data_IF_928985727620
#
_entry.id   IF_928985727620
#
_cell.length_a   1.000
_cell.length_b   1.000
_cell.length_c   1.000
_cell.angle_alpha   90.00
_cell.angle_beta   90.00
_cell.angle_gamma   90.00
#
_symmetry.space_group_name_H-M   'P 1'
#
loop_
_entity.id
_entity.type
_entity.pdbx_description
1 polymer ?
#
# COMPACT_ATOMS: atom_id res chain seq x y z
N UNK A 1 20.31 0.48 72.22
CA UNK A 1 18.99 0.37 72.62
C UNK A 1 17.82 0.23 71.58
N UNK A 2 16.81 -0.39 71.21
CA UNK A 2 15.03 -0.51 71.57
C UNK A 2 15.06 1.24 70.77
N UNK A 3 13.77 1.13 70.32
CA UNK A 3 13.09 0.30 69.56
C UNK A 3 11.54 0.98 68.85
N UNK A 4 10.85 0.31 68.40
CA UNK A 4 9.84 0.71 67.72
C UNK A 4 9.21 1.74 66.37
N UNK A 5 9.06 1.03 65.04
CA UNK A 5 7.39 1.32 65.26
C UNK A 5 6.88 2.91 65.15
N UNK A 6 5.96 3.37 64.36
CA UNK A 6 5.43 3.18 63.11
C UNK A 6 4.98 4.64 62.39
N UNK A 7 4.49 4.96 61.52
CA UNK A 7 3.30 4.23 60.05
C UNK A 7 3.32 4.56 58.72
N UNK A 8 2.50 3.87 57.80
CA UNK A 8 2.26 4.65 56.17
C UNK A 8 1.60 5.85 56.60
N UNK A 9 2.02 6.55 55.23
CA UNK A 9 1.17 6.71 54.06
C UNK A 9 1.38 7.17 53.18
N UNK A 10 1.07 7.50 51.62
CA UNK A 10 1.22 7.71 50.40
C UNK A 10 0.68 8.88 49.85
N UNK A 11 1.21 9.99 49.37
CA UNK A 11 1.03 10.57 47.74
C UNK A 11 2.49 10.80 47.16
N UNK A 12 2.64 10.43 46.13
CA UNK A 12 3.69 10.69 45.07
C UNK A 12 3.56 12.37 44.20
N UNK A 13 4.28 13.06 43.94
CA UNK A 13 4.47 14.13 43.21
C UNK A 13 5.50 14.52 42.81
N UNK A 14 6.48 14.23 42.13
CA UNK A 14 7.73 14.71 41.82
C UNK A 14 7.55 15.02 39.83
N UNK A 15 8.84 16.13 39.78
CA UNK A 15 9.66 16.41 39.93
C UNK A 15 9.57 18.24 39.76
N UNK A 16 10.54 19.14 40.76
CA UNK A 16 10.44 20.40 40.33
C UNK A 16 12.33 20.40 39.41
N UNK A 17 12.05 21.26 38.56
CA UNK A 17 13.61 21.00 38.39
C UNK A 17 13.92 22.46 38.76
N UNK A 18 15.13 22.00 39.77
CA UNK A 18 16.31 22.87 39.36
C UNK A 18 17.86 22.56 40.13
N UNK A 19 18.73 22.90 39.50
CA UNK A 19 19.94 22.33 39.92
C UNK A 19 20.82 23.79 39.12
N UNK A 20 20.77 24.82 40.06
CA UNK A 20 22.28 25.69 40.52
C UNK A 20 23.40 25.43 40.47
N UNK A 21 24.48 25.26 39.32
CA UNK A 21 25.79 24.44 39.65
C UNK A 21 26.55 25.48 38.89
N UNK A 22 27.11 26.30 40.14
CA UNK A 22 28.70 27.58 40.32
C UNK A 22 29.66 26.74 39.94
N UNK A 23 30.04 27.53 38.76
CA UNK A 23 31.29 27.44 38.74
C UNK A 23 31.95 28.83 38.01
N UNK A 24 32.54 29.70 38.43
CA UNK A 24 34.08 30.87 37.76
C UNK A 24 35.20 30.33 37.49
N UNK A 25 35.52 30.11 36.23
CA UNK A 25 37.56 30.75 36.16
C UNK A 25 37.47 31.35 34.58
N UNK A 26 37.98 32.07 34.55
CA UNK A 26 38.35 32.91 33.74
C UNK A 26 39.13 33.06 32.29
N UNK A 27 38.93 33.89 31.70
CA UNK A 27 39.85 34.55 30.44
C UNK A 27 40.81 33.69 29.78
N UNK A 28 40.11 33.40 28.45
CA UNK A 28 40.71 33.82 27.06
C UNK A 28 40.21 34.06 25.62
N UNK A 29 40.46 35.10 25.28
CA UNK A 29 39.43 35.31 23.83
C UNK A 29 40.20 34.11 22.47
N UNK A 30 38.98 33.27 22.21
CA UNK A 30 39.32 33.09 21.08
C UNK A 30 37.69 32.59 20.28
N UNK A 31 37.51 33.85 19.57
CA UNK A 31 36.05 34.06 18.73
C UNK A 31 36.26 32.57 17.90
N UNK A 32 35.44 31.76 18.18
CA UNK A 32 34.46 30.54 17.29
C UNK A 32 32.93 31.42 17.14
N UNK A 33 32.80 31.06 15.82
CA UNK A 33 31.51 31.53 15.31
C UNK A 33 29.87 30.91 16.18
N UNK A 34 29.66 31.56 16.88
CA UNK A 34 27.62 31.29 17.17
C UNK A 34 26.85 30.82 15.96
N UNK A 35 26.97 29.82 15.56
CA UNK A 35 26.10 29.22 14.69
C UNK A 35 25.57 27.55 14.72
N UNK A 36 25.02 27.70 16.24
CA UNK A 36 23.79 26.66 16.52
C UNK A 36 22.59 27.26 15.51
N UNK A 37 22.59 26.75 14.23
CA UNK A 37 21.65 26.57 13.21
C UNK A 37 20.47 25.70 13.57
N UNK A 38 19.96 25.78 14.53
CA UNK A 38 18.86 24.82 15.10
C UNK A 38 18.12 24.54 14.15
N UNK A 39 18.51 22.91 13.00
CA UNK A 39 17.94 22.35 12.76
C UNK A 39 16.28 21.89 13.17
N UNK A 40 15.46 22.15 13.36
CA UNK A 40 14.04 22.12 13.49
C UNK A 40 14.22 21.25 12.29
N UNK A 41 14.19 19.68 12.34
CA UNK A 41 13.81 18.45 12.01
C UNK A 41 12.25 18.65 11.76
N UNK A 42 11.15 18.84 10.93
CA UNK A 42 9.62 19.11 11.09
C UNK A 42 9.60 17.67 10.63
N UNK A 43 9.51 16.79 11.46
CA UNK A 43 8.68 15.76 10.65
C UNK A 43 7.43 15.66 10.57
N UNK A 44 7.53 15.79 9.35
CA UNK A 44 6.36 16.19 8.18
C UNK A 44 5.84 14.81 8.37
N UNK A 45 4.84 14.52 9.53
CA UNK A 45 3.58 13.76 9.33
C UNK A 45 2.34 14.08 8.45
N UNK A 46 2.72 13.54 6.94
CA UNK A 46 2.37 13.47 5.84
C UNK A 46 1.56 12.57 5.76
N UNK A 47 0.05 12.66 6.53
CA UNK A 47 -1.17 12.46 6.70
C UNK A 47 -1.23 10.71 6.04
N UNK A 48 -1.10 10.85 4.38
CA UNK A 48 -1.27 10.02 3.84
C UNK A 48 -0.03 9.66 3.36
N UNK A 49 0.98 9.23 3.77
CA UNK A 49 2.68 8.60 3.84
C UNK A 49 3.06 7.74 4.79
N UNK A 50 2.91 6.87 4.57
CA UNK A 50 3.28 5.55 5.52
C UNK A 50 4.80 4.76 4.95
N UNK A 51 5.89 5.14 6.37
CA UNK A 51 7.20 4.57 6.14
C UNK A 51 7.26 3.26 7.05
N UNK A 52 7.16 2.20 6.36
CA UNK A 52 7.37 0.79 7.07
C UNK A 52 8.92 0.42 6.54
N UNK A 53 10.23 1.24 7.48
CA UNK A 53 11.09 1.17 7.16
C UNK A 53 12.01 0.07 8.47
N UNK A 54 12.73 -0.66 8.24
CA UNK A 54 13.55 -1.26 9.54
C UNK A 54 14.94 -0.84 9.93
N UNK A 55 15.58 -1.09 10.84
CA UNK A 55 17.20 -1.03 10.94
C UNK A 55 17.46 -2.56 9.84
N UNK A 56 17.40 -3.25 9.51
CA UNK A 56 17.54 -3.87 8.08
C UNK A 56 16.38 -4.26 7.78
N UNK A 57 16.51 -5.20 6.42
CA UNK A 57 15.59 -6.00 5.44
C UNK A 57 14.29 -7.15 6.47
N UNK A 58 15.11 -7.61 7.42
CA UNK A 58 14.52 -8.20 8.46
C UNK A 58 13.06 -7.66 9.24
N UNK A 59 13.77 -6.60 9.47
CA UNK A 59 13.15 -5.79 10.61
C UNK A 59 11.87 -4.54 9.56
N UNK A 60 12.44 -4.40 8.31
CA UNK A 60 11.41 -4.03 7.01
C UNK A 60 10.41 -4.85 7.61
N UNK A 61 10.35 -5.91 7.39
CA UNK A 61 9.64 -7.38 6.26
C UNK A 61 8.34 -7.34 8.20
N UNK A 62 9.12 -7.27 9.31
CA UNK A 62 7.89 -7.46 9.98
C UNK A 62 7.33 -6.08 10.42
N UNK A 63 7.68 -4.92 10.34
CA UNK A 63 6.98 -3.57 10.03
C UNK A 63 5.71 -3.73 9.45
N UNK A 64 6.24 -4.19 8.30
CA UNK A 64 5.61 -4.88 7.08
C UNK A 64 4.04 -5.54 7.51
N UNK A 65 4.58 -6.57 7.93
CA UNK A 65 3.94 -7.90 8.15
C UNK A 65 2.83 -7.05 9.67
N UNK A 66 3.07 -6.49 10.57
CA UNK A 66 2.60 -6.09 11.40
C UNK A 66 1.49 -4.78 11.25
N UNK A 67 1.55 -3.60 9.84
CA UNK A 67 0.59 -2.56 9.28
C UNK A 67 -0.37 -3.74 8.90
N UNK A 68 0.07 -4.58 7.94
CA UNK A 68 -1.40 -5.60 6.68
C UNK A 68 -1.88 -6.69 7.54
N UNK A 69 -1.55 -7.12 8.66
CA UNK A 69 -2.15 -8.00 8.85
C UNK A 69 -2.11 -8.17 10.65
N UNK A 70 -3.34 -8.39 11.40
CA UNK A 70 -3.18 -8.36 12.60
C UNK A 70 -2.98 -9.85 13.44
N UNK A 71 -3.54 -10.92 12.40
CA UNK A 71 -2.93 -12.31 12.09
C UNK A 71 -3.28 -12.76 10.96
N UNK A 72 -2.50 -13.78 10.41
CA UNK A 72 -2.56 -14.41 9.32
C UNK A 72 -2.63 -15.96 9.60
N UNK A 73 -3.68 -16.67 8.23
CA UNK A 73 -3.55 -17.76 8.72
C UNK A 73 -2.28 -19.38 7.57
N UNK A 74 -1.59 -18.02 7.08
CA UNK A 74 -0.75 -18.39 6.38
C UNK A 74 0.57 -17.27 6.32
N UNK A 75 1.77 -18.19 6.52
CA UNK A 75 3.24 -16.81 6.36
C UNK A 75 3.79 -17.88 5.19
N UNK A 76 4.41 -16.29 4.44
CA UNK A 76 5.79 -16.82 3.21
C UNK A 76 7.08 -16.27 3.82
N UNK A 77 7.84 -17.17 3.46
CA UNK A 77 9.45 -17.00 4.24
C UNK A 77 10.24 -17.12 2.83
N UNK A 78 11.30 -16.03 2.64
CA UNK A 78 11.97 -15.80 1.29
C UNK A 78 13.30 -15.59 2.23
N UNK A 79 14.27 -16.36 1.13
CA UNK A 79 15.55 -15.87 1.68
C UNK A 79 16.26 -14.38 1.21
N UNK A 80 17.29 -13.86 1.93
CA UNK A 80 17.59 -12.65 1.74
C UNK A 80 18.55 -12.30 2.01
N UNK A 81 19.64 -12.76 2.54
CA UNK A 81 20.56 -12.58 2.94
C UNK A 81 21.72 -12.00 2.05
N UNK A 82 21.77 -12.38 0.95
CA UNK A 82 22.48 -11.86 -0.49
C UNK A 82 21.33 -11.43 -1.09
N UNK A 83 21.34 -10.03 -2.14
CA UNK A 83 21.13 -9.69 -2.96
C UNK A 83 20.49 -10.47 -4.48
N UNK A 84 20.62 -11.96 -4.57
CA UNK A 84 19.91 -12.35 -5.30
C UNK A 84 19.61 -13.75 -4.67
N UNK A 85 19.55 -14.25 -3.78
CA UNK A 85 18.93 -15.46 -2.93
C UNK A 85 17.42 -14.79 -3.03
N UNK A 86 16.65 -13.67 -3.33
CA UNK A 86 15.32 -12.84 -3.04
C UNK A 86 14.46 -13.75 -4.41
N UNK A 87 15.58 -13.67 -5.25
CA UNK A 87 15.45 -13.98 -6.95
C UNK A 87 14.02 -15.36 -7.18
N UNK A 88 13.96 -16.30 -6.35
CA UNK A 88 13.17 -17.51 -6.68
C UNK A 88 12.17 -16.97 -6.19
N UNK A 89 12.02 -16.36 -4.95
CA UNK A 89 10.98 -15.66 -4.36
C UNK A 89 9.82 -14.27 -5.24
N UNK A 90 10.32 -14.12 -5.85
CA UNK A 90 9.79 -12.78 -6.82
C UNK A 90 8.14 -12.96 -6.78
N UNK A 91 8.32 -14.46 -7.69
CA UNK A 91 6.80 -14.86 -8.36
C UNK A 91 6.11 -15.68 -7.02
N UNK A 92 6.50 -15.82 -5.89
CA UNK A 92 5.64 -15.75 -5.03
C UNK A 92 4.98 -14.54 -4.28
N UNK A 93 4.78 -13.29 -5.01
CA UNK A 93 3.60 -12.33 -4.50
C UNK A 93 2.32 -12.77 -4.66
N UNK A 94 2.41 -13.25 -6.13
CA UNK A 94 0.84 -13.40 -6.42
C UNK A 94 0.41 -14.66 -5.18
N UNK A 95 0.89 -15.42 -5.12
CA UNK A 95 0.78 -16.63 -4.45
C UNK A 95 0.45 -16.08 -2.87
N UNK A 96 1.50 -15.02 -2.55
CA UNK A 96 1.38 -14.87 -0.94
C UNK A 96 -0.17 -13.48 -1.09
N UNK A 97 -0.60 -12.67 -1.74
CA UNK A 97 -1.41 -11.89 -1.87
C UNK A 97 -2.62 -13.20 -1.81
N UNK A 98 -2.54 -14.27 -3.15
CA UNK A 98 -3.80 -15.05 -2.67
C UNK A 98 -4.29 -15.42 -1.33
N UNK A 99 -3.73 -15.33 -0.85
CA UNK A 99 -3.77 -16.87 0.63
C UNK A 99 -3.95 -15.48 1.92
N UNK A 100 -3.78 -14.29 1.67
CA UNK A 100 -4.11 -12.94 2.14
C UNK A 100 -2.79 -12.88 3.19
N UNK A 101 -1.54 -13.46 3.05
CA UNK A 101 -0.36 -13.32 3.83
C UNK A 101 0.65 -12.91 3.15
N UNK A 102 1.87 -12.43 4.43
CA UNK A 102 2.34 -11.25 4.49
C UNK A 102 4.02 -12.29 3.77
N UNK A 103 4.86 -11.55 3.32
CA UNK A 103 6.71 -12.52 3.11
C UNK A 103 7.41 -11.23 4.15
N UNK A 104 7.82 -12.91 5.02
CA UNK A 104 8.88 -12.12 5.52
C UNK A 104 10.47 -13.57 5.63
N UNK A 105 10.99 -12.61 5.84
CA UNK A 105 12.45 -12.79 5.37
C UNK A 105 13.14 -13.26 6.37
N UNK A 106 14.29 -14.13 6.10
CA UNK A 106 15.52 -15.17 6.33
C UNK A 106 16.66 -14.91 5.95
N UNK A 107 17.74 -15.08 6.97
CA UNK A 107 18.88 -15.47 6.56
C UNK A 107 19.05 -17.06 6.22
N UNK A 108 19.80 -17.46 5.25
CA UNK A 108 19.99 -18.26 4.98
C UNK A 108 19.87 -19.79 6.11
N UNK A 109 20.77 -19.43 6.46
CA UNK A 109 21.56 -20.23 7.81
C UNK A 109 20.66 -20.52 8.80
N UNK A 110 20.01 -19.48 9.43
CA UNK A 110 18.90 -19.28 11.00
C UNK A 110 17.79 -18.33 10.27
N UNK A 111 17.23 -18.52 10.99
CA UNK A 111 15.43 -17.64 11.59
C UNK A 111 16.28 -16.68 11.97
N UNK A 112 15.75 -15.19 11.86
CA UNK A 112 16.14 -14.42 12.67
C UNK A 112 14.91 -14.35 14.35
N UNK A 113 15.56 -13.85 15.58
CA UNK A 113 14.65 -13.87 16.42
C UNK A 113 12.97 -13.20 16.33
N UNK A 114 13.27 -11.84 15.65
CA UNK A 114 12.21 -10.65 15.18
C UNK A 114 11.31 -11.79 14.84
N UNK A 115 11.67 -12.47 13.62
CA UNK A 115 10.89 -13.02 12.48
C UNK A 115 10.33 -14.07 13.15
N UNK A 116 10.59 -14.73 14.08
CA UNK A 116 10.51 -16.15 14.74
C UNK A 116 9.21 -15.44 16.08
N UNK A 117 9.46 -14.44 16.17
CA UNK A 117 8.17 -13.68 17.22
C UNK A 117 7.21 -12.83 16.12
N UNK A 118 7.12 -12.64 14.92
CA UNK A 118 6.28 -11.86 14.16
C UNK A 118 5.73 -13.29 13.63
N UNK A 119 6.38 -14.31 13.43
CA UNK A 119 5.37 -15.45 13.14
C UNK A 119 4.56 -16.03 14.05
N UNK A 120 5.01 -16.10 15.79
CA UNK A 120 4.14 -16.66 16.67
C UNK A 120 3.15 -15.31 16.94
N UNK A 121 3.41 -13.88 16.99
CA UNK A 121 2.25 -12.95 16.72
C UNK A 121 0.66 -13.43 15.89
N UNK A 122 1.88 -13.67 14.62
CA UNK A 122 0.62 -13.49 13.13
C UNK A 122 -0.36 -15.07 13.45
N UNK A 123 -0.02 -16.02 14.02
CA UNK A 123 -0.56 -17.27 14.80
C UNK A 123 -0.82 -18.13 13.74
N UNK A 124 0.17 -18.25 11.99
CA UNK A 124 -0.41 -19.32 11.30
C UNK A 124 -0.44 -21.24 11.32
N UNK A 125 -1.32 -21.69 10.88
CA UNK A 125 -1.42 -22.90 10.23
C UNK A 125 -0.15 -23.03 9.26
N UNK A 126 -0.09 -22.13 8.60
CA UNK A 126 0.71 -23.71 7.26
C UNK A 126 2.17 -21.70 7.11
N UNK A 127 3.12 -22.80 6.55
CA UNK A 127 4.14 -21.97 6.55
C UNK A 127 4.91 -21.87 4.94
N UNK A 128 4.72 -21.24 4.14
CA UNK A 128 5.29 -21.66 3.06
C UNK A 128 6.79 -20.83 2.93
N UNK A 129 7.95 -22.15 2.44
CA UNK A 129 9.32 -21.45 1.89
C UNK A 129 9.16 -21.35 0.39
N UNK A 130 9.86 -20.44 0.12
CA UNK A 130 10.07 -20.09 -1.27
C UNK A 130 11.07 -19.99 -1.33
N UNK A 131 11.90 -20.44 -2.78
CA UNK A 131 12.97 -21.01 -2.30
C UNK A 131 14.15 -22.32 -2.01
N UNK A 132 15.15 -22.63 -2.80
CA UNK A 132 16.17 -23.92 -2.92
C UNK A 132 16.82 -23.62 -1.02
N UNK A 133 16.64 -25.47 -0.68
CA UNK A 133 17.98 -25.33 0.35
C UNK A 133 19.18 -24.49 0.74
N UNK A 134 19.59 -24.04 -0.25
CA UNK A 134 20.58 -22.96 -0.32
C UNK A 134 20.28 -21.56 -0.09
N UNK A 135 18.82 -21.20 -0.40
CA UNK A 135 18.52 -19.59 0.35
C UNK A 135 17.96 -19.75 1.43
N UNK A 136 17.19 -20.73 1.83
CA UNK A 136 16.37 -21.14 3.03
C UNK A 136 17.05 -22.37 3.66
N UNK A 137 17.46 -22.86 4.68
CA UNK A 137 18.51 -23.94 4.61
C UNK A 137 17.17 -24.98 5.31
N UNK A 138 17.24 -26.47 5.85
CA UNK A 138 16.58 -27.12 6.14
C UNK A 138 16.76 -27.49 7.43
N UNK A 139 17.49 -26.46 7.90
CA UNK A 139 16.94 -26.25 9.70
C UNK A 139 16.22 -25.14 9.69
N UNK A 140 16.06 -23.82 9.22
CA UNK A 140 14.49 -22.95 9.47
C UNK A 140 13.40 -23.92 8.97
N UNK A 141 13.21 -24.80 8.26
CA UNK A 141 12.11 -25.74 7.81
C UNK A 141 11.90 -26.53 8.68
N UNK A 142 12.96 -27.36 9.10
CA UNK A 142 12.71 -28.12 10.51
C UNK A 142 12.51 -27.71 12.06
N UNK A 143 12.88 -26.63 11.88
CA UNK A 143 12.62 -25.33 13.20
C UNK A 143 11.34 -25.19 13.19
N UNK A 144 10.69 -24.53 12.29
CA UNK A 144 8.99 -24.36 11.95
C UNK A 144 8.46 -25.60 12.23
N UNK A 145 8.71 -26.76 11.63
CA UNK A 145 7.92 -28.08 11.52
C UNK A 145 7.76 -28.38 13.41
N UNK A 146 9.29 -28.78 14.03
CA UNK A 146 9.10 -28.27 15.27
C UNK A 146 8.01 -27.95 16.04
N UNK A 147 8.02 -26.19 15.50
CA UNK A 147 7.08 -25.57 16.50
C UNK A 147 5.76 -25.73 16.62
N UNK A 148 5.34 -26.94 15.61
CA UNK A 148 4.19 -27.45 14.81
C UNK A 148 3.21 -26.88 14.00
N UNK A 149 4.19 -25.96 12.94
CA UNK A 149 3.41 -25.55 12.14
C UNK A 149 3.44 -26.52 10.63
N UNK A 150 2.64 -26.12 9.62
CA UNK A 150 2.46 -26.97 8.56
C UNK A 150 3.40 -26.38 7.75
N UNK A 151 4.71 -26.95 7.13
CA UNK A 151 5.62 -26.27 6.41
C UNK A 151 6.06 -26.98 4.94
N UNK A 152 5.82 -25.94 4.20
CA UNK A 152 5.88 -26.50 2.59
C UNK A 152 6.79 -26.09 1.99
N UNK A 153 7.63 -26.41 1.37
CA UNK A 153 8.40 -25.37 0.91
C UNK A 153 8.06 -25.38 -1.16
N UNK A 154 7.85 -24.45 -1.76
CA UNK A 154 8.30 -24.56 -3.15
C UNK A 154 9.48 -23.88 -3.49
N UNK A 155 10.25 -24.51 -4.33
CA UNK A 155 11.50 -24.76 -4.96
C UNK A 155 11.74 -25.70 -6.32
N UNK A 156 12.29 -25.01 -7.57
CA UNK A 156 13.08 -25.94 -8.33
C UNK A 156 13.96 -25.98 -8.24
N UNK A 157 15.17 -26.47 -9.24
CA UNK A 157 16.44 -26.49 -9.40
C UNK A 157 17.31 -25.10 -9.51
N UNK A 158 16.40 -24.01 -9.89
CA UNK A 158 16.62 -22.67 -10.45
C UNK A 158 15.41 -21.80 -10.38
N UNK A 159 15.45 -20.26 -10.55
CA UNK A 159 14.55 -19.50 -10.03
C UNK A 159 13.02 -20.05 -11.48
N UNK A 160 13.71 -20.35 -12.34
CA UNK A 160 12.55 -20.45 -13.35
C UNK A 160 11.63 -21.48 -13.46
N UNK A 161 12.26 -22.83 -12.55
CA UNK A 161 11.84 -23.83 -12.28
C UNK A 161 10.64 -23.75 -10.67
N UNK A 162 11.51 -22.58 -9.94
CA UNK A 162 10.74 -22.18 -9.19
C UNK A 162 9.86 -21.43 -9.11
N UNK A 163 9.60 -20.29 -10.07
CA UNK A 163 8.37 -19.78 -10.78
C UNK A 163 7.52 -20.77 -11.04
N UNK A 164 7.71 -21.95 -12.16
CA UNK A 164 6.88 -22.92 -12.56
C UNK A 164 5.99 -23.81 -11.47
N UNK A 165 6.72 -24.13 -10.38
CA UNK A 165 6.09 -24.74 -8.91
C UNK A 165 5.04 -23.56 -7.98
N UNK A 166 5.85 -22.17 -8.46
CA UNK A 166 4.81 -21.23 -7.41
C UNK A 166 3.26 -21.27 -8.53
N UNK A 167 3.32 -20.94 -9.86
CA UNK A 167 2.47 -21.12 -10.82
C UNK A 167 1.28 -22.19 -10.62
N UNK A 168 2.01 -23.50 -10.51
CA UNK A 168 1.21 -24.57 -9.98
C UNK A 168 0.17 -24.49 -8.85
N UNK A 169 0.76 -23.74 -7.54
CA UNK A 169 0.81 -23.99 -6.40
C UNK A 169 -0.44 -22.45 -6.35
N UNK A 170 -0.26 -21.56 -7.49
CA UNK A 170 -1.38 -20.31 -7.60
C UNK A 170 -2.61 -21.00 -8.00
N UNK A 171 -2.32 -21.92 -9.53
CA UNK A 171 -3.57 -22.57 -10.06
C UNK A 171 -4.14 -23.68 -9.72
N UNK A 172 -3.53 -24.36 -8.46
CA UNK A 172 -4.01 -25.97 -7.96
C UNK A 172 -4.89 -24.98 -6.58
N UNK A 173 -4.64 -24.15 -6.23
CA UNK A 173 -5.61 -23.31 -5.63
C UNK A 173 -7.23 -22.54 -6.04
N UNK A 174 -6.82 -22.17 -7.17
CA UNK A 174 -7.76 -21.83 -7.77
C UNK A 174 -9.00 -22.52 -8.40
N UNK A 175 -8.19 -23.96 -8.71
CA UNK A 175 -9.25 -24.92 -9.19
C UNK A 175 -9.77 -25.69 -8.74
N UNK A 176 -9.68 -25.34 -6.97
CA UNK A 176 -10.28 -26.04 -6.01
C UNK A 176 -11.84 -25.34 -5.69
N UNK A 177 -11.77 -24.03 -5.72
CA UNK A 177 -12.50 -23.14 -5.98
C UNK A 177 -13.68 -23.08 -6.19
N UNK A 178 -15.05 -22.64 -6.14
CA UNK A 178 -16.35 -22.28 -6.83
C UNK A 178 -16.08 -21.04 -7.42
N UNK A 179 -15.09 -20.07 -6.87
CA UNK A 179 -14.38 -19.19 -7.98
C UNK A 179 -13.42 -19.71 -9.55
N UNK A 180 -14.01 -20.19 -10.11
CA UNK A 180 -13.19 -20.56 -11.47
C UNK A 180 -12.23 -19.51 -11.71
N UNK A 181 -10.28 -19.78 -11.76
CA UNK A 181 -9.74 -18.49 -12.52
C UNK A 181 -10.11 -17.65 -13.10
N UNK A 182 -11.07 -18.06 -13.98
CA UNK A 182 -12.23 -16.65 -14.74
C UNK A 182 -11.29 -16.65 -16.26
N UNK A 183 -11.33 -15.50 -16.78
CA UNK A 183 -10.89 -14.54 -17.51
C UNK A 183 -9.28 -14.34 -17.25
N UNK A 184 -8.78 -14.57 -15.97
CA UNK A 184 -8.04 -13.42 -15.29
C UNK A 184 -6.64 -14.91 -15.08
N UNK A 185 -7.31 -15.97 -15.76
CA UNK A 185 -5.69 -17.58 -16.04
C UNK A 185 -4.86 -16.98 -16.62
N UNK A 186 -4.23 -15.67 -16.27
CA UNK A 186 -3.04 -15.47 -17.06
C UNK A 186 -1.38 -15.49 -16.56
N UNK A 187 -0.33 -15.62 -17.15
CA UNK A 187 0.68 -15.63 -17.21
C UNK A 187 1.10 -14.06 -17.48
N UNK A 188 2.05 -13.98 -16.43
CA UNK A 188 3.51 -12.84 -17.07
C UNK A 188 4.80 -13.12 -16.96
N UNK A 189 5.15 -13.05 -18.35
CA UNK A 189 6.35 -13.93 -18.55
C UNK A 189 7.41 -12.08 -18.58
N UNK A 190 8.63 -12.41 -17.69
CA UNK A 190 9.73 -11.58 -17.85
C UNK A 190 11.08 -11.81 -17.92
N UNK A 191 11.71 -10.88 -17.88
CA UNK A 191 13.58 -11.33 -17.65
C UNK A 191 14.00 -11.85 -16.62
N UNK A 192 14.07 -13.12 -16.06
CA UNK A 192 14.96 -13.76 -14.90
C UNK A 192 16.20 -13.07 -14.92
N UNK A 193 17.03 -11.96 -15.21
CA UNK A 193 18.09 -11.74 -15.66
C UNK A 193 17.84 -10.03 -14.55
N UNK A 194 16.68 -9.52 -14.70
CA UNK A 194 16.07 -8.11 -14.24
C UNK A 194 15.38 -8.29 -13.64
N UNK A 195 15.65 -8.25 -12.51
CA UNK A 195 14.37 -8.31 -11.50
C UNK A 195 13.66 -7.52 -11.43
N UNK A 196 14.02 -6.54 -11.51
CA UNK A 196 12.95 -5.01 -11.21
C UNK A 196 11.65 -5.09 -12.17
N UNK A 197 11.38 -5.74 -13.49
CA UNK A 197 10.22 -5.87 -14.02
C UNK A 197 9.55 -6.82 -13.38
N UNK A 198 9.96 -7.78 -12.57
CA UNK A 198 9.17 -9.25 -12.12
C UNK A 198 8.44 -8.33 -10.44
N UNK A 199 9.52 -7.29 -9.86
CA UNK A 199 8.77 -6.29 -9.05
C UNK A 199 8.00 -5.22 -8.90
N UNK A 200 8.29 -4.62 -10.03
CA UNK A 200 6.90 -3.55 -10.77
C UNK A 200 5.76 -4.39 -10.33
N UNK A 201 5.59 -5.24 -11.41
CA UNK A 201 4.44 -6.14 -11.53
C UNK A 201 3.90 -7.17 -10.38
N UNK A 202 4.96 -7.46 -9.74
CA UNK A 202 4.61 -8.80 -8.34
C UNK A 202 3.23 -7.88 -7.42
N UNK A 203 2.79 -6.67 -7.32
CA UNK A 203 1.92 -6.09 -6.70
C UNK A 203 0.61 -6.34 -7.40
N UNK A 204 0.78 -6.49 -8.76
CA UNK A 204 -0.31 -5.72 -10.13
C UNK A 204 -1.05 -6.86 -10.67
N UNK A 205 0.22 -8.51 -10.89
CA UNK A 205 -0.48 -9.54 -10.70
C UNK A 205 -2.02 -10.11 -10.38
N UNK A 206 -2.16 -9.75 -9.11
CA UNK A 206 -3.32 -10.56 -8.97
C UNK A 206 -3.62 -12.14 -8.66
N UNK A 207 -4.34 -12.60 -9.73
CA UNK A 207 -4.58 -14.00 -9.56
C UNK A 207 -3.51 -14.69 -10.91
N UNK A 208 -2.65 -13.40 -11.48
CA UNK A 208 -1.71 -14.29 -12.63
C UNK A 208 -0.64 -14.49 -12.10
N UNK A 209 0.14 -15.62 -13.03
CA UNK A 209 1.36 -15.94 -12.66
C UNK A 209 2.48 -15.56 -12.80
N UNK A 210 3.52 -15.13 -12.15
CA UNK A 210 4.92 -14.72 -12.58
C UNK A 210 5.44 -15.70 -12.85
N UNK A 211 6.10 -15.81 -14.28
CA UNK A 211 7.41 -16.64 -14.72
C UNK A 211 8.79 -15.85 -15.68
N UNK A 212 9.52 -16.49 -15.40
CA UNK A 212 10.73 -15.95 -16.21
C UNK A 212 11.41 -16.51 -17.45
N UNK A 213 11.79 -15.61 -18.10
CA UNK A 213 12.79 -16.17 -19.40
C UNK A 213 14.20 -15.74 -19.28
N UNK A 214 14.98 -16.38 -19.99
CA UNK A 214 16.02 -16.66 -19.65
C UNK A 214 17.08 -15.09 -20.73
N UNK A 215 15.99 -14.65 -21.43
CA UNK A 215 16.30 -12.97 -21.94
C UNK A 215 16.28 -13.35 -23.51
N UNK A 216 16.98 -14.28 -24.01
CA UNK A 216 17.40 -14.45 -25.23
C UNK A 216 16.16 -15.41 -25.78
N UNK A 217 15.81 -16.39 -24.89
CA UNK A 217 15.05 -17.66 -25.20
C UNK A 217 13.97 -18.05 -23.92
N UNK A 218 12.95 -18.62 -24.33
CA UNK A 218 11.92 -19.08 -23.72
C UNK A 218 12.57 -20.30 -22.36
N UNK A 219 13.10 -20.32 -21.45
CA UNK A 219 13.76 -21.39 -20.79
C UNK A 219 12.69 -22.33 -20.98
N UNK A 220 12.85 -23.41 -21.45
CA UNK A 220 12.68 -25.04 -21.53
C UNK A 220 11.69 -25.44 -21.06
N UNK A 221 12.14 -25.39 -19.47
CA UNK A 221 10.72 -25.83 -18.80
C UNK A 221 9.68 -25.03 -18.73
N UNK A 222 10.02 -23.69 -18.91
CA UNK A 222 8.63 -22.71 -18.79
C UNK A 222 8.20 -23.06 -20.16
N UNK A 223 9.09 -22.57 -21.50
CA UNK A 223 7.94 -22.97 -22.55
C UNK A 223 7.17 -24.45 -22.97
N UNK A 224 7.63 -25.49 -21.78
CA UNK A 224 6.70 -26.84 -21.41
C UNK A 224 5.33 -26.42 -21.52
N UNK A 225 5.79 -25.94 -20.11
CA UNK A 225 4.47 -25.59 -19.64
C UNK A 225 3.08 -24.58 -19.90
N UNK A 226 4.00 -23.80 -20.54
CA UNK A 226 3.06 -22.87 -21.71
C UNK A 226 2.04 -23.35 -22.31
N UNK A 227 3.40 -24.58 -23.33
CA UNK A 227 3.07 -25.41 -24.37
C UNK A 227 1.67 -26.73 -23.98
N UNK A 228 1.32 -26.87 -23.25
CA UNK A 228 1.04 -28.01 -21.93
C UNK A 228 -0.21 -27.57 -21.38
N UNK A 229 -0.43 -26.62 -20.98
CA UNK A 229 -1.31 -26.07 -20.34
C UNK A 229 -2.42 -25.37 -21.36
N UNK A 230 -3.74 -26.27 -21.04
CA UNK A 230 -4.94 -25.61 -22.13
C UNK A 230 -5.86 -24.69 -21.50
N UNK A 231 -5.56 -24.21 -20.34
CA UNK A 231 -6.35 -23.38 -19.47
C UNK A 231 -6.00 -22.32 -18.90
N UNK A 232 -4.46 -22.04 -19.88
CA UNK A 232 -4.58 -20.38 -19.72
C UNK A 232 -4.88 -19.51 -20.82
N UNK A 233 -5.53 -18.26 -20.09
CA UNK A 233 -6.44 -17.62 -21.04
C UNK A 233 -5.35 -15.95 -21.73
N UNK A 234 -4.37 -15.77 -21.34
CA UNK A 234 -3.54 -15.01 -21.28
C UNK A 234 -2.13 -15.52 -21.19
N UNK A 235 -1.66 -15.33 -21.67
CA UNK A 235 -0.05 -14.87 -21.57
C UNK A 235 0.96 -13.55 -21.82
N UNK A 236 0.72 -12.64 -20.82
CA UNK A 236 1.55 -11.22 -20.84
C UNK A 236 2.99 -11.51 -21.32
N UNK A 237 3.69 -10.21 -21.97
CA UNK A 237 5.08 -10.40 -22.47
C UNK A 237 5.78 -9.56 -21.97
N UNK A 238 6.26 -9.30 -21.03
CA UNK A 238 6.54 -7.78 -20.45
C UNK A 238 8.06 -7.50 -20.25
N UNK A 239 8.52 -6.47 -21.29
CA UNK A 239 10.48 -6.59 -21.59
C UNK A 239 10.82 -6.28 -23.04
N UNK A 240 9.69 -6.34 -24.41
CA UNK A 240 10.08 -6.43 -25.20
C UNK A 240 11.51 -6.78 -25.90
N UNK A 241 11.90 -6.10 -26.16
CA UNK A 241 13.47 -6.78 -27.07
C UNK A 241 14.50 -7.69 -26.51
N UNK A 242 14.29 -7.15 -25.07
CA UNK A 242 14.69 -8.42 -23.87
C UNK A 242 13.98 -9.91 -23.63
N UNK A 243 13.16 -10.24 -24.16
CA UNK A 243 12.36 -11.34 -24.38
C UNK A 243 11.89 -11.80 -25.50
N UNK A 244 12.78 -11.20 -26.74
CA UNK A 244 11.95 -11.80 -28.13
C UNK A 244 11.89 -13.00 -28.44
N UNK A 245 12.89 -14.18 -27.79
CA UNK A 245 12.55 -15.65 -27.85
C UNK A 245 11.06 -15.83 -27.53
N UNK A 246 10.23 -15.34 -27.28
CA UNK A 246 8.99 -15.50 -26.88
C UNK A 246 8.35 -15.54 -27.74
N UNK A 247 8.42 -15.13 -28.95
CA UNK A 247 7.73 -14.46 -29.98
C UNK A 247 7.90 -15.41 -31.51
N UNK A 248 8.37 -16.90 -30.93
CA UNK A 248 9.14 -18.30 -31.18
C UNK A 248 7.57 -18.95 -31.46
N UNK A 249 7.79 -20.51 -31.93
CA UNK A 249 7.14 -20.95 -32.05
C UNK A 249 5.66 -21.10 -31.36
N UNK A 250 5.93 -21.11 -30.30
CA UNK A 250 4.52 -21.00 -29.01
C UNK A 250 3.72 -20.10 -29.45
N UNK A 251 4.29 -18.78 -29.88
CA UNK A 251 3.67 -17.69 -30.33
C UNK A 251 3.10 -17.56 -31.59
N UNK A 252 3.42 -18.14 -33.04
CA UNK A 252 2.99 -18.85 -33.92
C UNK A 252 1.57 -19.51 -33.88
N UNK A 253 1.58 -20.44 -32.99
CA UNK A 253 0.96 -21.63 -32.49
C UNK A 253 -0.50 -21.04 -32.75
N UNK A 254 -0.62 -19.75 -31.86
CA UNK A 254 -1.48 -19.37 -31.35
C UNK A 254 -1.70 -18.18 -30.72
N UNK A 255 -0.87 -17.57 -31.54
CA UNK A 255 -0.92 -15.51 -31.80
C UNK A 255 -2.08 -14.95 -30.72
N UNK A 256 -3.52 -15.51 -30.34
CA UNK A 256 -4.29 -15.00 -30.03
C UNK A 256 -4.22 -14.55 -28.30
N UNK A 257 -3.25 -15.78 -27.63
CA UNK A 257 -3.01 -16.28 -26.52
C UNK A 257 -2.19 -14.69 -25.57
N UNK A 258 -1.52 -14.44 -26.76
CA UNK A 258 -0.31 -13.41 -26.08
C UNK A 258 -0.54 -11.57 -26.59
N UNK A 259 -0.36 -11.24 -25.33
CA UNK A 259 0.11 -10.27 -24.63
C UNK A 259 1.42 -9.37 -24.92
N UNK A 260 1.66 -8.38 -25.29
CA UNK A 260 2.96 -8.17 -25.97
C UNK A 260 3.07 -6.44 -25.27
N UNK A 261 4.43 -6.57 -24.54
CA UNK A 261 4.65 -5.36 -23.67
C UNK A 261 5.89 -5.36 -24.33
N UNK A 262 6.08 -4.32 -25.34
CA UNK A 262 7.33 -4.22 -25.55
C UNK A 262 8.31 -2.77 -25.01
N UNK A 263 8.33 -2.90 -23.75
CA UNK A 263 9.05 -2.06 -22.84
C UNK A 263 10.47 -2.49 -22.22
N UNK A 264 11.15 -1.32 -22.73
CA UNK A 264 12.67 -1.43 -22.88
C UNK A 264 13.66 -1.15 -21.17
N UNK A 265 12.74 -0.66 -20.43
CA UNK A 265 13.04 0.53 -19.03
C UNK A 265 11.62 0.38 -18.21
N UNK A 266 12.13 -0.03 -16.78
CA UNK A 266 11.35 0.40 -15.80
C UNK A 266 10.32 1.13 -16.00
N UNK A 267 11.08 2.49 -16.34
CA UNK A 267 10.02 3.90 -16.36
C UNK A 267 9.43 3.95 -17.47
N UNK A 268 9.63 3.48 -19.17
CA UNK A 268 8.62 2.50 -19.78
C UNK A 268 7.32 1.56 -19.14
N UNK A 269 7.81 0.62 -18.57
CA UNK A 269 6.40 -0.46 -18.19
C UNK A 269 5.80 0.46 -17.03
N UNK A 270 6.61 1.33 -16.07
CA UNK A 270 5.81 1.90 -14.86
C UNK A 270 4.83 2.84 -15.52
N UNK A 271 5.19 3.71 -17.25
CA UNK A 271 4.24 4.18 -17.73
C UNK A 271 3.22 4.16 -18.25
N UNK A 272 3.52 2.56 -18.89
CA UNK A 272 2.92 1.98 -20.08
C UNK A 272 1.38 1.39 -19.31
N UNK A 273 1.54 0.61 -18.18
CA UNK A 273 0.51 0.64 -17.51
C UNK A 273 -0.76 1.25 -17.30
N UNK A 274 -1.33 1.54 -18.40
CA UNK A 274 -2.17 2.49 -18.40
C UNK A 274 -3.86 1.64 -18.47
N UNK A 275 -3.48 1.48 -16.65
CA UNK A 275 -4.72 2.56 -16.26
C UNK A 275 -4.62 2.54 -15.01
N UNK A 276 -3.98 4.04 -14.25
CA UNK A 276 -3.71 4.03 -13.18
C UNK A 276 -5.05 3.90 -12.15
N UNK A 277 -6.31 4.35 -12.51
CA UNK A 277 -7.84 3.88 -12.29
C UNK A 277 -7.99 2.93 -11.35
N UNK A 278 -7.20 2.32 -11.46
CA UNK A 278 -7.48 0.69 -10.80
C UNK A 278 -6.73 0.33 -9.08
N UNK A 279 -5.65 1.62 -9.01
CA UNK A 279 -4.30 0.90 -7.87
C UNK A 279 -4.93 1.91 -6.66
N UNK A 280 -5.61 2.02 -5.32
CA UNK A 280 -6.12 3.20 -4.45
C UNK A 280 -4.98 3.65 -3.79
N UNK A 281 -3.42 3.45 -4.10
CA UNK A 281 -2.93 4.19 -3.82
C UNK A 281 -1.17 4.04 -4.29
N UNK A 282 -0.02 4.38 -3.97
CA UNK A 282 1.42 3.97 -4.71
C UNK A 282 2.17 3.34 -3.34
N UNK A 283 2.57 2.30 -3.67
CA UNK A 283 4.23 2.13 -2.52
C UNK A 283 4.99 1.85 -3.14
N UNK A 284 6.42 2.33 -2.29
CA UNK A 284 7.52 3.10 -3.18
C UNK A 284 8.18 1.70 -2.63
N UNK A 285 9.70 1.33 -3.31
CA UNK A 285 11.05 0.47 -2.70
C UNK A 285 11.91 0.74 -3.85
N UNK A 286 12.92 0.68 -3.09
CA UNK A 286 14.24 0.64 -4.35
C UNK A 286 14.47 -0.28 -4.94
N UNK A 287 14.81 0.27 -6.50
CA UNK A 287 15.31 -0.20 -7.79
C UNK A 287 16.69 -1.36 -7.47
N UNK A 288 17.22 -1.34 -6.42
CA UNK A 288 18.80 -1.82 -6.40
C UNK A 288 18.86 -2.60 -5.13
N UNK A 289 18.24 -2.14 -4.21
CA UNK A 289 17.89 -3.20 -2.65
C UNK A 289 16.51 -3.41 -2.42
N UNK A 290 16.66 -5.07 -3.19
CA UNK A 290 15.04 -5.29 -3.21
C UNK A 290 13.94 -6.38 -2.24
N UNK A 291 14.93 -6.07 -1.26
CA UNK A 291 14.13 -7.50 -0.09
C UNK A 291 13.06 -6.48 0.50
N UNK A 292 13.12 -5.03 0.40
CA UNK A 292 12.11 -4.15 1.63
C UNK A 292 11.15 -4.35 -0.01
N UNK A 293 11.62 -3.92 -1.29
CA UNK A 293 10.45 -4.53 -2.14
C UNK A 293 9.05 -5.80 -1.93
N UNK A 294 9.92 -6.45 -1.84
CA UNK A 294 9.73 -8.13 -1.62
C UNK A 294 9.09 -8.33 -0.67
N UNK A 295 9.28 -8.48 0.28
CA UNK A 295 8.16 -8.11 1.62
C UNK A 295 7.04 -7.12 1.72
N UNK A 296 7.54 -5.99 1.18
CA UNK A 296 6.29 -4.82 0.52
C UNK A 296 5.25 -5.10 -0.86
N UNK A 297 5.27 -6.03 -1.43
CA UNK A 297 4.93 -6.67 -2.82
C UNK A 297 3.34 -7.42 -2.37
N UNK A 298 3.67 -7.80 -1.17
CA UNK A 298 2.32 -8.76 -0.61
C UNK A 298 1.19 -7.42 0.01
N UNK A 299 1.73 -6.90 0.19
CA UNK A 299 1.12 -5.53 1.08
C UNK A 299 1.01 -4.40 0.11
N UNK A 300 1.65 -4.51 -0.95
CA UNK A 300 1.41 -3.53 -2.10
C UNK A 300 -0.02 -4.20 -2.70
N UNK A 301 -0.01 -5.15 -3.04
CA UNK A 301 -1.25 -6.27 -3.82
C UNK A 301 -2.85 -5.98 -2.87
N UNK A 302 -1.87 -6.72 -1.47
CA UNK A 302 -3.28 -6.50 -0.58
C UNK A 302 -4.28 -5.18 -0.67
N UNK A 303 -3.51 -4.01 -0.68
CA UNK A 303 -4.18 -2.31 -0.75
C UNK A 303 -4.49 -2.02 -2.14
N UNK A 304 -4.45 -2.98 -3.24
CA UNK A 304 -4.21 -3.05 -4.33
C UNK A 304 -3.38 -1.43 -4.62
N UNK A 305 -2.81 -1.29 -4.43
CA UNK A 305 -1.17 -0.39 -4.39
C UNK A 305 -0.42 -0.55 -5.31
N UNK A 306 -0.25 0.50 -6.42
CA UNK A 306 0.35 0.09 -7.29
C UNK A 306 2.42 0.09 -6.50
N UNK A 307 3.10 -0.85 -7.00
CA UNK A 307 4.19 -0.75 -6.72
C UNK A 307 5.61 -0.31 -7.58
N UNK A 308 6.47 1.08 -7.02
CA UNK A 308 7.11 1.23 -8.09
C UNK A 308 8.57 1.77 -7.27
N UNK A 309 9.85 1.50 -8.30
CA UNK A 309 10.96 1.54 -8.18
C UNK A 309 12.27 2.46 -8.15
N UNK A 310 12.42 3.16 -6.79
CA UNK A 310 12.73 4.39 -6.44
C UNK A 310 14.66 3.97 -6.51
N UNK A 311 15.20 5.42 -7.27
CA UNK A 311 16.91 5.42 -6.64
C UNK A 311 17.07 5.84 -5.14
N UNK A 312 16.51 6.13 -4.61
CA UNK A 312 15.79 5.97 -2.68
C UNK A 312 16.24 7.74 -2.66
N UNK A 313 16.14 8.46 -3.67
CA UNK A 313 15.95 10.03 -3.88
C UNK A 313 15.11 10.26 -4.35
N UNK A 314 14.44 9.92 -5.90
CA UNK A 314 13.43 10.62 -6.75
C UNK A 314 12.51 9.56 -7.28
N UNK A 315 11.62 9.78 -7.60
CA UNK A 315 10.74 8.66 -8.43
C UNK A 315 11.45 8.50 -9.74
N UNK A 316 11.80 7.64 -10.20
CA UNK A 316 11.84 7.23 -11.39
C UNK A 316 10.86 7.28 -12.66
N UNK A 317 9.82 7.24 -12.10
CA UNK A 317 8.55 7.92 -12.97
C UNK A 317 7.82 9.18 -12.51
N UNK A 318 8.21 10.79 -13.33
CA UNK A 318 7.37 11.55 -12.37
C UNK A 318 6.05 11.14 -13.38
N UNK A 319 4.95 10.66 -12.05
CA UNK A 319 3.42 10.78 -12.51
C UNK A 319 2.70 12.08 -13.03
N UNK A 320 1.51 11.95 -13.73
CA UNK A 320 1.39 13.20 -14.11
C UNK A 320 -0.41 12.63 -13.82
N UNK A 321 -0.09 13.34 -12.13
CA UNK A 321 -0.92 13.09 -11.58
C UNK A 321 -2.39 14.16 -11.22
N UNK A 322 -1.87 15.50 -11.98
CA UNK A 322 -3.34 16.10 -12.26
C UNK A 322 -4.83 15.63 -12.91
N UNK A 323 -4.41 14.26 -13.09
CA UNK A 323 -5.68 13.57 -13.26
C UNK A 323 -6.18 12.99 -12.27
N UNK A 324 -5.24 12.28 -11.26
CA UNK A 324 -5.64 11.15 -10.16
C UNK A 324 -6.28 11.40 -8.45
N UNK A 325 -7.14 12.00 -8.54
CA UNK A 325 -7.88 12.71 -7.79
C UNK A 325 -8.51 11.38 -6.58
N UNK A 326 -7.79 10.43 -6.55
CA UNK A 326 -8.81 9.06 -5.88
C UNK A 326 -7.57 8.12 -5.39
N UNK A 327 -6.45 8.38 -5.07
CA UNK A 327 -5.51 8.16 -4.87
C UNK A 327 -5.23 8.06 -3.64
N UNK A 328 -5.57 7.28 -2.46
CA UNK A 328 -5.90 7.44 -1.10
C UNK A 328 -4.54 7.75 -0.06
N UNK A 329 -3.86 7.07 -0.42
CA UNK A 329 -2.47 7.62 0.60
C UNK A 329 -1.54 6.03 -0.25
N UNK A 330 0.11 6.11 0.34
CA UNK A 330 0.76 6.02 0.00
C UNK A 330 1.96 5.05 0.82
N UNK A 331 2.59 4.00 0.37
CA UNK A 331 3.54 3.44 1.73
C UNK A 331 5.19 3.69 1.16
N UNK A 332 5.90 3.68 2.03
CA UNK A 332 7.48 3.53 1.51
C UNK A 332 8.02 2.11 2.60
N UNK A 333 8.68 0.73 1.42
CA UNK A 333 8.99 0.39 2.00
C UNK A 333 10.74 0.27 2.38
N UNK A 334 11.59 0.44 3.33
CA UNK A 334 12.50 0.71 3.77
C UNK A 334 13.29 1.57 4.38
N UNK A 335 14.16 1.68 5.08
CA UNK A 335 14.74 2.50 6.07
C UNK A 335 15.44 3.68 5.04
N UNK A 336 15.60 4.95 6.12
CA UNK A 336 16.23 5.94 5.57
C UNK A 336 17.12 5.90 4.81
N UNK A 337 18.02 5.03 5.17
CA UNK A 337 19.49 4.53 4.09
C UNK A 337 19.26 4.06 3.08
N UNK A 338 17.92 3.74 2.98
CA UNK A 338 17.81 2.93 1.28
C UNK A 338 16.89 3.72 0.77
N UNK A 339 15.74 4.42 1.30
CA UNK A 339 14.98 5.31 0.29
C UNK A 339 15.03 7.12 1.45
N UNK A 340 15.51 7.72 0.84
CA UNK A 340 15.76 9.10 1.39
C UNK A 340 14.52 9.53 2.04
N UNK A 341 14.49 10.46 3.47
CA UNK A 341 13.54 10.94 3.62
C UNK A 341 12.75 12.44 3.07
N UNK A 342 13.56 12.88 1.25
CA UNK A 342 13.35 13.62 1.17
C UNK A 342 11.61 13.08 -0.11
N UNK A 343 11.88 12.13 -0.57
CA UNK A 343 10.78 10.94 -1.31
C UNK A 343 9.90 11.01 -0.30
N UNK A 344 9.39 10.69 0.92
CA UNK A 344 7.93 10.79 1.47
C UNK A 344 7.48 12.00 1.37
N UNK A 345 8.25 13.27 1.44
CA UNK A 345 7.58 14.60 0.56
C UNK A 345 7.22 14.88 -0.32
N UNK A 346 7.80 14.14 -1.45
CA UNK A 346 7.98 14.20 -2.51
C UNK A 346 6.13 13.54 -2.80
N UNK A 347 6.50 12.06 -2.35
CA UNK A 347 5.32 11.29 -2.33
C UNK A 347 3.52 12.19 -1.42
N UNK A 348 4.02 12.77 -0.90
CA UNK A 348 2.69 13.69 0.10
C UNK A 348 2.25 14.75 -0.93
N UNK A 349 3.49 15.31 -1.61
CA UNK A 349 3.37 16.79 -2.52
C UNK A 349 2.53 16.16 -4.03
N UNK A 350 2.56 14.63 -4.08
CA UNK A 350 1.64 13.89 -4.96
C UNK A 350 0.44 13.95 -4.71
N UNK A 351 0.27 13.14 -3.49
CA UNK A 351 -1.38 13.59 -3.12
C UNK A 351 -2.00 14.32 -2.86
N UNK A 352 -1.18 15.79 -2.10
CA UNK A 352 -1.56 16.81 -1.61
C UNK A 352 -1.39 17.49 -3.27
N UNK A 353 -1.31 17.28 -3.93
CA UNK A 353 -0.96 18.53 -5.05
C UNK A 353 -1.86 18.88 -5.98
N UNK A 354 -3.33 18.18 -5.81
CA UNK A 354 -4.36 18.77 -6.04
C UNK A 354 -5.61 18.41 -4.59
N UNK A 355 -4.84 18.47 -3.85
CA UNK A 355 -5.95 18.86 -3.18
C UNK A 355 -5.85 20.95 -2.87
N UNK A 356 -6.37 21.08 -3.44
CA UNK A 356 -6.20 22.54 -3.52
C UNK A 356 -7.09 23.16 -2.18
N UNK A 357 -6.33 23.24 -1.09
CA UNK A 357 -6.81 23.56 0.33
C UNK A 357 -7.25 24.65 0.67
N UNK A 358 -8.37 25.28 -0.69
CA UNK A 358 -8.53 26.41 -1.01
C UNK A 358 -9.08 26.24 -2.68
N UNK A 359 -9.89 25.76 -3.11
CA UNK A 359 -9.90 25.07 -4.21
C UNK A 359 -10.39 26.25 -5.30
N UNK A 360 -10.06 27.41 -4.63
CA UNK A 360 -10.63 28.65 -5.62
C UNK A 360 -9.21 30.01 -5.42
N UNK A 361 -8.26 30.22 -4.77
CA UNK A 361 -7.60 31.19 -4.08
C UNK A 361 -7.57 31.58 -3.00
N UNK A 362 -8.90 31.47 -2.64
CA UNK A 362 -9.61 31.87 -0.83
C UNK A 362 -8.46 31.54 -0.20
N UNK A 363 -8.38 32.21 1.33
CA UNK A 363 -7.35 32.19 2.26
C UNK A 363 -8.40 31.70 2.93
N UNK A 364 -7.71 30.97 3.91
CA UNK A 364 -8.57 31.19 5.52
C UNK A 364 -9.92 31.98 6.35
N UNK A 365 -9.40 33.59 6.03
CA UNK A 365 -10.44 33.98 6.63
C UNK A 365 -11.93 34.03 5.35
N UNK A 366 -11.63 33.75 3.97
CA UNK A 366 -12.65 33.77 2.67
C UNK A 366 -13.38 33.10 2.26
N UNK A 367 -14.75 34.29 3.07
CA UNK A 367 -16.17 32.85 2.81
C UNK A 367 -16.18 31.96 1.36
N UNK A 368 -16.82 30.93 1.59
CA UNK A 368 -16.60 29.87 0.45
C UNK A 368 -18.06 30.24 -0.29
N UNK A 369 -17.73 30.60 -1.74
CA UNK A 369 -18.23 30.88 -2.86
C UNK A 369 -18.97 29.42 -3.12
N UNK A 370 -20.18 29.42 -2.21
CA UNK A 370 -20.85 28.17 -2.89
C UNK A 370 -21.65 28.48 -4.50
N UNK A 371 -22.23 27.41 -4.88
CA UNK A 371 -22.45 27.23 -6.13
C UNK A 371 -23.79 26.80 -6.41
N UNK A 372 -24.08 25.88 -4.86
CA UNK A 372 -25.30 25.08 -4.61
C UNK A 372 -25.98 25.42 -3.36
N UNK A 373 -26.88 26.86 -3.86
CA UNK A 373 -28.04 27.46 -2.37
C UNK A 373 -28.75 26.51 -2.05
N UNK A 374 -28.88 25.19 -2.16
CA UNK A 374 -29.24 24.09 -1.38
C UNK A 374 -28.35 23.78 -0.32
N UNK A 375 -26.99 23.52 -0.74
CA UNK A 375 -25.80 22.74 -0.26
C UNK A 375 -25.44 23.54 0.90
N UNK A 376 -24.78 24.78 0.34
CA UNK A 376 -24.66 26.04 1.30
C UNK A 376 -25.68 26.54 2.58
N UNK A 377 -26.93 26.09 2.61
CA UNK A 377 -27.66 26.85 3.87
C UNK A 377 -28.14 25.23 4.36
N UNK A 378 -27.64 24.14 4.54
CA UNK A 378 -27.82 22.96 4.85
C UNK A 378 -25.78 22.94 5.62
N UNK A 379 -25.06 23.88 4.86
CA UNK A 379 -24.17 23.63 5.41
C UNK A 379 -23.70 24.59 6.63
N UNK A 380 -24.86 25.51 6.26
CA UNK A 380 -24.75 26.83 7.43
C UNK A 380 -25.85 26.24 8.74
N UNK A 381 -26.57 25.59 8.39
CA UNK A 381 -27.40 25.01 9.77
C UNK A 381 -26.72 23.98 10.27
N UNK A 382 -25.88 22.97 9.51
CA UNK A 382 -24.95 22.04 10.05
C UNK A 382 -23.51 23.25 11.12
N UNK A 383 -23.05 23.72 10.36
CA UNK A 383 -21.95 24.54 11.20
C UNK A 383 -22.53 25.67 12.77
N UNK A 384 -24.12 25.53 12.02
CA UNK A 384 -24.24 27.04 13.20
C UNK A 384 -24.08 28.12 12.91
N UNK A 385 -23.44 28.02 11.78
CA UNK A 385 -22.91 29.50 11.12
C UNK A 385 -23.40 30.34 9.69
N UNK A 386 -24.10 31.23 9.39
CA UNK A 386 -23.75 32.01 8.48
C UNK A 386 -22.44 32.51 7.97
N UNK A 387 -22.30 32.87 6.66
CA UNK A 387 -20.81 33.13 6.04
C UNK A 387 -19.67 32.18 5.96
N UNK A 388 -20.14 30.79 6.14
CA UNK A 388 -18.71 29.96 6.43
C UNK A 388 -17.33 30.16 5.49
N UNK A 389 -16.21 30.25 6.36
CA UNK A 389 -14.85 30.53 5.51
C UNK A 389 -14.30 29.53 5.62
N UNK A 390 -13.22 29.17 4.59
CA UNK A 390 -12.42 28.26 4.55
C UNK A 390 -11.91 27.51 5.97
N UNK A 391 -11.25 28.80 6.79
CA UNK A 391 -11.30 27.92 7.73
C UNK A 391 -12.23 27.30 8.67
N UNK A 392 -13.32 27.44 8.75
CA UNK A 392 -14.45 26.86 9.27
C UNK A 392 -14.66 25.63 8.64
N UNK A 393 -15.14 25.56 7.22
CA UNK A 393 -15.27 23.92 6.26
C UNK A 393 -13.85 22.92 7.12
N UNK A 394 -12.75 23.86 7.05
CA UNK A 394 -11.50 22.88 7.16
C UNK A 394 -11.78 21.86 8.77
N UNK A 395 -12.53 22.38 9.77
CA UNK A 395 -12.52 22.22 10.93
C UNK A 395 -13.68 21.03 10.98
N UNK A 396 -15.05 21.54 9.97
CA UNK A 396 -15.86 20.38 10.01
C UNK A 396 -15.30 19.02 10.56
N UNK A 397 -15.37 17.92 11.17
CA UNK A 397 -15.42 16.32 11.10
C UNK A 397 -16.33 15.43 10.77
N UNK A 398 -17.64 16.35 10.82
CA UNK A 398 -18.38 15.26 9.96
C UNK A 398 -19.28 16.24 9.20
N UNK A 399 -20.56 16.67 8.38
CA UNK A 399 -21.37 16.96 7.71
C UNK A 399 -22.83 16.51 7.73
N UNK A 400 -23.77 16.87 8.20
CA UNK A 400 -25.07 16.74 8.01
C UNK A 400 -26.03 17.28 7.71
N UNK A 401 -26.41 17.10 6.29
CA UNK A 401 -27.27 18.07 5.16
C UNK A 401 -28.67 17.41 4.81
N UNK A 402 -29.77 18.19 4.98
CA UNK A 402 -31.04 17.88 4.84
C UNK A 402 -31.96 18.02 3.76
N UNK A 403 -32.30 17.15 2.73
CA UNK A 403 -32.68 17.11 1.62
C UNK A 403 -34.30 17.21 1.72
N UNK A 404 -34.57 18.64 1.52
CA UNK A 404 -36.32 18.66 1.43
C UNK A 404 -37.09 18.35 2.16
N UNK A 405 -36.60 18.15 3.53
CA UNK A 405 -37.14 17.10 4.62
C UNK A 405 -38.10 18.41 5.39
N UNK A 406 -38.44 17.35 6.37
CA UNK A 406 -39.77 17.79 7.07
C UNK A 406 -39.37 19.05 8.29
N UNK A 407 -38.16 18.98 8.47
CA UNK A 407 -37.27 19.29 9.06
C UNK A 407 -36.83 20.92 8.36
N UNK A 408 -37.08 20.85 7.49
CA UNK A 408 -36.75 22.27 6.99
C UNK A 408 -35.87 22.37 5.83
N UNK A 409 -35.25 21.59 5.54
CA UNK A 409 -34.03 21.12 4.66
C UNK A 409 -34.25 21.84 3.50
N UNK A 410 -33.07 21.64 2.64
CA UNK A 410 -33.56 22.67 1.47
C UNK A 410 -32.83 21.59 -0.16
N UNK A 411 -33.36 21.71 -1.09
CA UNK A 411 -32.80 20.80 -2.50
C UNK A 411 -31.85 20.56 -2.85
N UNK A 412 -31.07 20.29 -2.23
CA UNK A 412 -29.18 20.32 -3.21
C UNK A 412 -29.51 19.77 -4.57
N UNK A 413 -28.75 19.77 -5.75
CA UNK A 413 -29.13 19.45 -6.93
C UNK A 413 -27.65 18.75 -6.98
N UNK A 414 -26.33 19.60 -6.49
CA UNK A 414 -24.49 19.45 -6.63
C UNK A 414 -24.44 19.14 -5.40
N UNK A 415 -22.98 18.32 -5.34
CA UNK A 415 -22.58 18.42 -4.38
C UNK A 415 -21.01 18.39 -4.67
N UNK A 416 -21.03 19.52 -5.35
CA UNK A 416 -19.29 19.93 -6.17
C UNK A 416 -18.55 20.96 -5.14
N UNK A 417 -19.24 22.04 -4.19
CA UNK A 417 -19.16 22.41 -2.98
C UNK A 417 -18.51 21.52 -1.73
N UNK A 418 -18.82 20.06 -2.06
CA UNK A 418 -17.95 19.19 -0.28
C UNK A 418 -16.69 19.14 -0.69
N UNK A 419 -16.02 19.72 -1.77
CA UNK A 419 -14.75 19.74 -1.72
C UNK A 419 -13.69 20.96 -0.87
N UNK A 420 -14.83 21.99 -0.52
CA UNK A 420 -14.19 22.72 0.67
C UNK A 420 -14.29 22.03 1.86
N UNK A 421 -14.81 20.78 2.63
CA UNK A 421 -15.01 20.39 4.04
C UNK A 421 -13.56 19.26 4.04
N UNK A 422 -12.70 19.68 3.25
CA UNK A 422 -11.62 18.49 3.61
C UNK A 422 -11.09 17.85 5.05
N UNK A 423 -12.15 18.28 6.16
CA UNK A 423 -11.47 17.56 7.12
C UNK A 423 -12.47 16.20 8.03
N UNK A 424 -13.76 16.35 7.06
CA UNK A 424 -14.82 15.26 7.35
C UNK A 424 -14.89 13.57 7.08
N UNK A 425 -14.82 13.31 8.31
CA UNK A 425 -14.77 11.97 8.60
C UNK A 425 -16.14 11.17 8.41
N UNK A 426 -17.43 11.88 8.55
CA UNK A 426 -18.65 11.25 8.00
C UNK A 426 -19.52 12.04 7.43
N UNK A 427 -20.35 11.84 6.72
CA UNK A 427 -21.21 12.91 5.79
C UNK A 427 -22.34 12.44 5.65
N UNK A 428 -23.59 12.99 6.55
CA UNK A 428 -25.06 12.27 6.42
C UNK A 428 -25.62 12.70 5.51
N UNK A 429 -26.67 12.25 4.39
CA UNK A 429 -27.83 13.11 3.82
C UNK A 429 -29.36 12.20 4.50
N UNK A 430 -30.08 13.58 4.36
CA UNK A 430 -30.94 12.80 4.91
C UNK A 430 -32.31 13.76 4.40
N UNK A 431 -32.88 12.57 3.81
CA UNK A 431 -33.89 12.44 2.78
C UNK A 431 -33.85 12.73 1.45
N UNK A 432 -34.92 13.41 0.63
CA UNK A 432 -34.82 13.90 -0.91
C UNK A 432 -34.63 12.61 -1.49
N UNK A 433 -33.21 12.84 -2.86
CA UNK A 433 -33.16 12.30 -3.96
C UNK A 433 -31.57 12.51 -3.73
N UNK A 434 -30.65 12.01 -4.12
CA UNK A 434 -28.74 11.70 -3.97
C UNK A 434 -29.02 12.41 -5.43
N UNK A 435 -27.58 13.48 -5.20
CA UNK A 435 -27.54 14.57 -5.80
C UNK A 435 -26.63 14.53 -7.34
N UNK A 436 -26.78 14.42 -8.38
CA UNK A 436 -26.25 14.13 -9.55
C UNK A 436 -25.08 13.76 -9.64
N UNK A 437 -23.53 13.79 -9.02
CA UNK A 437 -22.87 14.07 -8.88
C UNK A 437 -21.71 13.54 -7.29
N UNK A 438 -22.47 12.42 -6.84
CA UNK A 438 -22.03 11.71 -5.44
C UNK A 438 -20.73 11.21 -5.57
N UNK A 439 -19.64 10.87 -6.57
CA UNK A 439 -19.12 10.43 -6.72
C UNK A 439 -17.80 11.05 -6.42
N UNK A 440 -18.58 12.66 -6.44
CA UNK A 440 -17.53 13.88 -5.63
C UNK A 440 -17.28 13.39 -4.25
N UNK A 441 -17.64 13.11 -3.61
CA UNK A 441 -17.44 12.54 -2.31
C UNK A 441 -16.17 12.03 -2.23
N UNK A 442 -15.88 10.94 -3.57
CA UNK A 442 -14.23 10.37 -3.87
C UNK A 442 -13.39 11.24 -3.35
N UNK A 443 -13.40 12.62 -3.22
CA UNK A 443 -12.39 13.64 -3.33
C UNK A 443 -12.33 13.76 -1.43
N UNK A 444 -13.32 13.52 -0.91
CA UNK A 444 -12.74 13.12 0.32
C UNK A 444 -11.98 11.83 1.31
N UNK A 445 -10.88 12.56 0.88
CA UNK A 445 -9.69 11.69 1.12
C UNK A 445 -9.73 10.82 2.53
N UNK A 446 -10.49 11.77 3.84
CA UNK A 446 -10.93 11.39 4.93
C UNK A 446 -11.94 11.10 5.45
N UNK A 447 -13.19 10.39 4.42
CA UNK A 447 -14.35 9.81 4.77
C UNK A 447 -14.10 8.64 4.62
N UNK A 448 -14.90 8.21 5.97
CA UNK A 448 -14.68 7.17 6.37
C UNK A 448 -16.08 6.56 7.06
N UNK A 449 -17.40 7.55 6.22
CA UNK A 449 -18.99 7.12 6.47
C UNK A 449 -19.63 8.04 5.13
N UNK A 450 -20.13 7.44 5.04
CA UNK A 450 -21.45 8.01 4.37
C UNK A 450 -22.78 7.53 4.40
N UNK A 451 -23.51 8.35 4.56
CA UNK A 451 -25.01 7.72 5.47
C UNK A 451 -26.05 8.68 4.80
N UNK A 452 -26.96 7.73 4.36
CA UNK A 452 -28.51 7.81 3.24
C UNK A 452 -29.45 7.60 4.45
N UNK A 453 -29.98 8.40 4.86
CA UNK A 453 -31.30 8.32 5.94
C UNK A 453 -32.88 8.67 5.09
N UNK A 454 -33.35 7.73 4.93
CA UNK A 454 -34.86 8.12 4.17
C UNK A 454 -34.59 8.96 2.68
N UNK A 455 -33.33 8.82 2.30
CA UNK A 455 -33.05 9.35 0.83
C UNK A 455 -33.46 8.30 -0.79
N UNK A 456 -33.80 8.72 -1.40
CA UNK A 456 -33.83 8.03 -2.64
C UNK A 456 -32.84 8.20 -3.96
N UNK A 457 -32.42 6.87 -4.61
CA UNK A 457 -31.04 7.00 -5.07
C UNK A 457 -30.99 5.67 -5.66
N UNK A 458 -30.16 5.61 -7.38
CA UNK A 458 -30.10 4.14 -7.64
C UNK A 458 -28.45 3.70 -7.31
N UNK A 459 -28.73 2.19 -7.44
CA UNK A 459 -27.35 1.50 -7.09
C UNK A 459 -26.32 1.77 -7.85
N UNK A 460 -26.58 2.18 -9.41
CA UNK A 460 -25.74 2.65 -10.21
C UNK A 460 -24.94 3.86 -9.84
N UNK A 461 -25.70 4.85 -8.83
CA UNK A 461 -25.25 5.89 -8.61
C UNK A 461 -24.35 5.67 -7.09
N UNK A 462 -24.40 5.22 -5.94
CA UNK A 462 -23.85 4.24 -5.33
C UNK A 462 -22.76 3.48 -5.64
N UNK A 463 -22.38 2.58 -6.74
CA UNK A 463 -21.45 2.39 -7.06
C UNK A 463 -20.13 3.10 -7.71
N UNK A 464 -20.35 3.89 -8.05
CA UNK A 464 -19.01 5.08 -8.28
C UNK A 464 -18.79 6.21 -6.90
N UNK A 465 -18.90 5.45 -5.63
CA UNK A 465 -18.56 5.80 -4.99
C UNK A 465 -16.98 4.63 -4.36
N UNK A 466 -16.24 5.29 -3.67
CA UNK A 466 -14.76 4.39 -3.50
C UNK A 466 -14.71 3.16 -2.21
N UNK A 467 -14.93 2.01 -2.44
CA UNK A 467 -15.26 1.13 -1.83
C UNK A 467 -14.43 1.37 -0.33
N UNK A 468 -13.24 2.29 -0.23
CA UNK A 468 -13.00 1.86 1.62
C UNK A 468 -14.06 3.04 2.50
N UNK A 469 -15.12 3.67 1.56
CA UNK A 469 -16.21 4.82 2.28
C UNK A 469 -17.28 3.97 2.79
N UNK A 470 -17.22 3.82 4.11
CA UNK A 470 -18.72 2.72 4.32
C UNK A 470 -19.85 3.49 4.24
N UNK A 471 -20.74 3.20 3.14
CA UNK A 471 -21.86 3.45 3.18
C UNK A 471 -22.92 2.77 3.66
N UNK A 472 -23.81 3.38 4.37
CA UNK A 472 -25.19 3.12 4.85
C UNK A 472 -26.60 3.51 4.82
N UNK A 473 -27.06 2.87 4.56
CA UNK A 473 -28.62 3.41 4.12
C UNK A 473 -29.67 2.81 4.99
N UNK A 474 -30.21 3.79 5.65
CA UNK A 474 -31.50 3.32 6.60
C UNK A 474 -31.17 2.63 7.81
N UNK A 475 -30.28 2.88 8.05
CA UNK A 475 -29.23 1.77 9.40
C UNK A 475 -28.55 0.14 8.20
N UNK A 476 -29.06 0.18 7.22
CA UNK A 476 -28.45 -1.01 6.55
C UNK A 476 -26.82 -0.58 5.56
N UNK A 477 -25.65 -1.57 5.65
CA UNK A 477 -24.56 -1.36 5.17
C UNK A 477 -25.27 -1.83 3.33
N UNK A 478 -24.39 -0.87 2.43
CA UNK A 478 -24.63 -1.35 1.30
C UNK A 478 -23.12 -1.76 0.51
N UNK A 479 -22.82 -3.16 -0.03
CA UNK A 479 -21.45 -3.12 -0.90
C UNK A 479 -22.04 -3.34 -1.93
#
# INVERSE_FOLDING_TARGET
MKSKKLMSIVVAAAVCVSFLGTAKFAGNNVAKANTQTTQTVQASNSSNVIRLGGTDRYDTSVKISQYGWRQADTVFIAGAEHDADFADAIAGTPLAHSYDAPILLTRAAALPDNISEEITRLSPKNVYILGGTGVVSSNIENGLKAKGYTVTRIAGKDRYETAIEIAKQLWAKYSTTKEKLGSDAGVIVTTGQQFQYAMSLAATAGKTAILFSDGDTLNSSVSKLLSQDKNLQSIQVIGGSKILGVKGSLYNGNPSLFYIDDANTIPELEKKEGYMDLYTGVAVASDTIFPDALSGSALAAKLGYKLILSDGTDLTYNFDLQSQNWLSGGLIFGGTGVISDGLPGKISAIFNKDIPSNPNGLKDSDVIPFTDEGFKKDAEKALGKTNITLADAKKATSLTLYQSGSDGGYQINDLSDIKYFSGIYDLDLEGGKLPRNVSTINSLYKLEGFYLEKCTFNQSDISTISSNIRIVADGKHIN
#
